data_IF_017268487456
#
_entry.id   IF_017268487456
#
_cell.length_a   1.000
_cell.length_b   1.000
_cell.length_c   1.000
_cell.angle_alpha   90.00
_cell.angle_beta   90.00
_cell.angle_gamma   90.00
#
_symmetry.space_group_name_H-M   'P 1'
#
loop_
_entity.id
_entity.type
_entity.pdbx_description
1 polymer ?
#
# COMPACT_ATOMS: atom_id res chain seq x y z
N UNK A 1 42.63 -59.72 -17.59
CA UNK A 1 42.34 -58.40 -17.47
C UNK A 1 42.04 -57.99 -18.89
N UNK A 2 41.12 -57.03 -19.16
CA UNK A 2 41.00 -55.81 -20.09
C UNK A 2 39.04 -56.90 -20.40
N UNK A 3 38.28 -56.37 -19.51
CA UNK A 3 36.19 -56.49 -19.37
C UNK A 3 36.41 -55.90 -20.69
N UNK A 4 35.03 -55.93 -21.40
CA UNK A 4 34.48 -55.14 -22.92
C UNK A 4 33.09 -55.00 -22.40
N UNK A 5 32.52 -54.29 -21.58
CA UNK A 5 31.07 -54.10 -21.60
C UNK A 5 30.79 -52.49 -22.93
N UNK A 6 30.11 -52.94 -24.38
CA UNK A 6 28.53 -52.77 -24.21
C UNK A 6 28.25 -52.34 -23.39
N UNK A 7 27.71 -51.09 -24.32
CA UNK A 7 26.64 -49.40 -23.86
C UNK A 7 25.63 -50.34 -25.10
N UNK A 8 24.16 -50.63 -24.07
CA UNK A 8 23.03 -50.44 -25.24
C UNK A 8 21.71 -50.30 -23.95
N UNK A 9 20.74 -49.34 -24.55
CA UNK A 9 19.82 -48.53 -23.79
C UNK A 9 19.19 -48.57 -22.90
N UNK A 10 19.30 -47.94 -21.87
CA UNK A 10 18.36 -47.63 -20.99
C UNK A 10 16.99 -46.55 -21.46
N UNK A 11 16.53 -46.47 -22.26
CA UNK A 11 15.22 -45.49 -22.64
C UNK A 11 14.11 -46.04 -23.22
N UNK A 12 13.52 -46.82 -21.45
CA UNK A 12 11.85 -47.29 -21.67
C UNK A 12 11.79 -47.84 -19.93
N UNK A 13 12.19 -46.65 -18.72
CA UNK A 13 11.48 -46.68 -17.98
C UNK A 13 11.47 -45.18 -17.21
N UNK A 14 11.36 -44.12 -17.96
CA UNK A 14 10.94 -42.88 -17.55
C UNK A 14 9.64 -42.46 -17.56
N UNK A 15 8.86 -43.25 -18.53
CA UNK A 15 7.48 -42.13 -18.93
C UNK A 15 6.40 -43.09 -17.70
N UNK A 16 6.59 -43.97 -16.37
CA UNK A 16 5.41 -44.36 -16.14
C UNK A 16 5.24 -44.20 -14.71
N UNK A 17 5.84 -43.02 -14.35
CA UNK A 17 6.00 -42.25 -13.23
C UNK A 17 5.36 -40.88 -13.14
N UNK A 18 5.71 -40.10 -14.13
CA UNK A 18 5.16 -38.96 -14.14
C UNK A 18 3.58 -38.56 -14.55
N UNK A 19 2.50 -39.77 -14.41
CA UNK A 19 1.18 -39.73 -14.31
C UNK A 19 0.51 -39.60 -13.02
N UNK A 20 1.26 -39.96 -11.89
CA UNK A 20 0.42 -39.87 -10.80
C UNK A 20 0.95 -38.34 -9.80
N UNK A 21 1.77 -37.51 -10.51
CA UNK A 21 2.40 -35.96 -9.84
C UNK A 21 1.49 -34.94 -10.83
N UNK A 22 0.12 -35.41 -11.16
CA UNK A 22 -0.60 -34.93 -12.04
C UNK A 22 -1.94 -34.38 -11.23
N UNK A 23 -2.17 -34.50 -10.55
CA UNK A 23 -3.07 -34.35 -9.58
C UNK A 23 -3.38 -33.67 -8.40
N UNK A 24 -1.69 -32.84 -7.97
CA UNK A 24 -1.90 -31.50 -6.74
C UNK A 24 -1.24 -29.88 -7.26
N UNK A 25 0.08 -30.26 -8.49
CA UNK A 25 0.75 -29.20 -8.80
C UNK A 25 -0.14 -28.08 -9.94
N UNK A 26 -1.50 -28.59 -10.05
CA UNK A 26 -2.41 -27.87 -11.33
C UNK A 26 -2.30 -26.16 -10.50
N UNK A 27 -2.50 -25.85 -9.63
CA UNK A 27 -3.22 -24.93 -9.00
C UNK A 27 -2.49 -23.71 -8.42
N UNK A 28 -1.47 -23.16 -8.83
CA UNK A 28 -0.48 -22.68 -7.73
C UNK A 28 -0.06 -21.60 -8.79
N UNK A 29 -1.02 -20.79 -9.84
CA UNK A 29 -0.72 -19.49 -10.81
C UNK A 29 -1.91 -18.95 -9.36
N UNK A 30 -0.89 -18.59 -8.13
CA UNK A 30 -1.64 -17.54 -7.36
C UNK A 30 -2.30 -16.05 -7.89
N UNK A 31 -3.21 -15.64 -7.50
CA UNK A 31 -3.59 -14.63 -7.99
C UNK A 31 -3.98 -13.21 -7.17
N UNK A 32 -3.23 -11.82 -7.70
CA UNK A 32 -2.81 -10.85 -6.38
C UNK A 32 -3.36 -9.95 -7.68
N UNK A 33 -3.93 -8.76 -6.56
CA UNK A 33 -4.13 -7.71 -7.92
C UNK A 33 -3.44 -6.15 -7.06
N UNK A 34 -3.22 -5.18 -7.83
CA UNK A 34 -2.39 -4.07 -7.48
C UNK A 34 -2.76 -3.07 -8.50
N UNK A 35 -3.02 -1.66 -8.17
CA UNK A 35 -3.23 -0.18 -9.26
C UNK A 35 -2.44 0.67 -7.99
N UNK A 36 -1.93 1.24 -9.21
CA UNK A 36 -0.68 2.40 -8.83
C UNK A 36 -1.33 3.36 -9.56
N UNK A 37 -1.47 4.57 -9.24
CA UNK A 37 -0.36 6.41 -9.64
C UNK A 37 0.40 6.04 -10.65
N UNK A 38 0.36 5.49 -12.41
CA UNK A 38 1.28 4.83 -12.41
C UNK A 38 1.47 3.12 -12.21
N UNK A 39 1.29 2.52 -13.03
CA UNK A 39 0.24 1.32 -13.42
C UNK A 39 1.02 0.13 -14.21
N UNK A 40 0.86 -1.09 -13.90
CA UNK A 40 -0.32 -1.71 -12.98
C UNK A 40 0.23 -3.46 -12.79
N UNK A 41 -0.25 -4.27 -11.76
CA UNK A 41 -0.23 -5.83 -11.60
C UNK A 41 -1.95 -6.50 -11.48
N UNK A 42 -1.99 -7.11 -11.87
CA UNK A 42 -3.55 -8.03 -11.88
C UNK A 42 -3.15 -9.08 -12.02
N UNK A 43 -3.54 -10.25 -11.20
CA UNK A 43 -3.17 -11.88 -11.42
C UNK A 43 -4.66 -11.85 -10.01
N UNK A 44 -5.83 -12.51 -11.64
CA UNK A 44 -7.35 -12.67 -10.44
C UNK A 44 -8.19 -12.02 -11.48
N UNK A 45 -9.65 -13.05 -11.03
CA UNK A 45 -10.93 -12.00 -11.10
C UNK A 45 -11.14 -10.70 -11.05
N UNK A 46 -10.04 -10.01 -10.09
CA UNK A 46 -10.35 -8.68 -9.07
C UNK A 46 -10.02 -7.43 -9.76
N UNK A 47 -10.55 -6.89 -10.21
CA UNK A 47 -10.24 -5.48 -10.79
C UNK A 47 -9.88 -4.00 -9.49
N UNK A 48 -9.05 -3.44 -9.46
CA UNK A 48 -9.54 -1.95 -8.99
C UNK A 48 -8.78 -0.81 -9.37
N UNK A 49 -9.42 0.28 -9.25
CA UNK A 49 -8.81 1.50 -9.88
C UNK A 49 -8.36 2.22 -8.25
N UNK A 50 -7.31 2.76 -8.51
CA UNK A 50 -7.09 4.17 -7.46
C UNK A 50 -6.36 5.36 -8.04
N UNK A 51 -7.32 6.58 -8.19
CA UNK A 51 -7.70 7.68 -8.88
C UNK A 51 -7.80 8.84 -7.57
N UNK A 52 -7.73 10.16 -8.10
CA UNK A 52 -7.70 11.36 -7.15
C UNK A 52 -8.80 12.40 -8.16
N UNK A 53 -9.23 13.48 -7.33
CA UNK A 53 -10.03 14.26 -7.50
C UNK A 53 -8.65 15.72 -8.24
N UNK A 54 -9.23 15.71 -9.23
CA UNK A 54 -8.02 16.54 -10.20
C UNK A 54 -8.36 18.18 -9.66
N UNK A 55 -6.83 18.75 -8.79
CA UNK A 55 -6.45 19.88 -8.48
C UNK A 55 -5.31 20.47 -9.13
N UNK A 56 -5.33 22.04 -8.52
CA UNK A 56 -4.24 22.97 -9.00
C UNK A 56 -3.23 22.63 -8.20
N UNK A 57 -2.08 23.41 -8.47
CA UNK A 57 -0.95 23.27 -8.31
C UNK A 57 -0.53 23.82 -6.18
N UNK A 58 -1.83 24.51 -6.36
CA UNK A 58 -1.81 24.76 -4.82
C UNK A 58 -3.20 23.93 -3.90
N UNK A 59 -3.35 22.80 -4.27
CA UNK A 59 -4.01 22.43 -4.08
C UNK A 59 -5.49 22.49 -4.25
N UNK A 60 -6.52 23.10 -4.90
CA UNK A 60 -7.88 23.50 -4.85
C UNK A 60 -8.01 22.61 -5.68
N UNK A 61 -9.65 22.07 -5.58
CA UNK A 61 -9.98 21.46 -6.65
C UNK A 61 -10.68 21.81 -7.97
N UNK A 62 -10.55 21.06 -9.23
CA UNK A 62 -10.87 22.01 -10.39
C UNK A 62 -12.39 21.56 -10.72
N UNK A 63 -13.49 21.98 -10.74
CA UNK A 63 -15.02 21.58 -10.63
C UNK A 63 -15.14 21.06 -11.80
N UNK A 64 -15.99 19.79 -12.02
CA UNK A 64 -16.18 19.37 -13.02
C UNK A 64 -15.46 18.29 -13.80
N UNK A 65 -13.95 18.37 -13.51
CA UNK A 65 -12.88 17.91 -13.98
C UNK A 65 -12.87 16.09 -13.45
N UNK A 66 -12.69 15.35 -14.86
CA UNK A 66 -11.94 13.45 -14.91
C UNK A 66 -11.54 13.83 -13.66
N UNK A 67 -11.55 12.61 -12.66
CA UNK A 67 -10.43 11.88 -12.09
C UNK A 67 -9.39 11.88 -12.59
N UNK A 68 -7.91 11.85 -11.97
CA UNK A 68 -6.94 11.52 -12.19
C UNK A 68 -5.81 10.90 -11.75
N UNK A 69 -5.02 10.01 -12.14
CA UNK A 69 -4.18 9.54 -11.76
C UNK A 69 -2.94 10.09 -10.33
N UNK A 70 -2.74 11.71 -11.16
CA UNK A 70 -1.68 11.73 -10.25
C UNK A 70 -1.77 13.31 -10.22
N UNK A 71 -1.55 13.88 -9.74
CA UNK A 71 -1.41 15.59 -9.33
C UNK A 71 0.19 15.93 -9.07
N UNK A 72 0.46 17.15 -9.48
CA UNK A 72 1.25 17.60 -8.64
C UNK A 72 1.40 19.11 -7.96
N UNK A 73 2.21 19.56 -6.98
CA UNK A 73 2.21 20.51 -6.06
C UNK A 73 3.09 21.42 -5.61
N UNK A 74 3.15 22.60 -4.77
CA UNK A 74 3.70 23.46 -4.76
C UNK A 74 3.74 23.26 -2.97
N UNK A 75 4.74 22.89 -2.33
CA UNK A 75 4.40 22.49 -0.47
C UNK A 75 4.71 24.03 0.09
N UNK A 76 4.06 24.06 0.81
CA UNK A 76 4.20 25.86 1.70
C UNK A 76 3.72 24.91 2.95
N UNK A 77 4.55 26.38 3.87
CA UNK A 77 4.29 25.32 5.41
C UNK A 77 2.79 26.26 5.72
N UNK A 78 2.32 25.10 6.91
CA UNK A 78 1.03 25.04 7.29
C UNK A 78 -0.49 25.09 6.01
N UNK A 79 0.33 25.01 5.12
CA UNK A 79 -0.92 24.77 4.04
C UNK A 79 -1.74 23.29 3.72
N UNK A 80 -2.71 23.26 3.73
CA UNK A 80 -3.66 22.11 3.20
C UNK A 80 -3.87 21.86 2.17
N UNK A 81 -3.70 20.89 1.53
CA UNK A 81 -4.26 20.17 0.27
C UNK A 81 -4.84 19.07 0.11
N UNK A 82 -6.06 19.34 -0.23
CA UNK A 82 -7.25 18.24 -1.04
C UNK A 82 -6.22 17.50 -1.85
N UNK A 83 -6.28 15.98 -1.48
CA UNK A 83 -6.35 14.36 -1.60
C UNK A 83 -7.47 14.42 -1.91
N UNK A 84 -7.73 12.70 -2.39
CA UNK A 84 -8.80 12.22 -2.81
C UNK A 84 -8.56 10.79 -3.04
N UNK A 85 -7.81 9.90 -2.17
CA UNK A 85 -7.57 8.86 -2.90
C UNK A 85 -8.91 7.69 -2.94
N UNK A 86 -8.97 7.91 -3.63
CA UNK A 86 -10.72 6.30 -3.62
C UNK A 86 -10.09 5.57 -4.66
N UNK A 87 -10.47 4.57 -3.62
CA UNK A 87 -10.40 3.05 -4.29
C UNK A 87 -11.67 2.40 -4.48
N UNK A 88 -12.00 2.22 -5.46
CA UNK A 88 -13.06 1.73 -6.24
C UNK A 88 -12.72 0.31 -6.67
N UNK A 89 -13.49 -1.03 -6.42
CA UNK A 89 -13.87 -1.94 -6.48
C UNK A 89 -14.58 -2.34 -8.27
N UNK A 90 -13.63 -2.65 -9.49
CA UNK A 90 -14.64 -3.10 -10.95
C UNK A 90 -15.90 -3.77 -11.09
N UNK A 91 -16.75 -3.63 -11.38
CA UNK A 91 -17.67 -4.37 -12.05
C UNK A 91 -16.86 -5.76 -12.63
N UNK A 92 -17.87 -6.82 -12.22
CA UNK A 92 -17.29 -8.13 -12.80
C UNK A 92 -16.19 -8.76 -11.49
N UNK A 93 -15.92 -8.06 -10.20
CA UNK A 93 -14.73 -8.04 -9.65
C UNK A 93 -15.64 -9.71 -8.65
N UNK A 94 -14.63 -10.58 -7.84
CA UNK A 94 -15.15 -11.24 -7.03
C UNK A 94 -14.80 -11.00 -5.77
N UNK A 95 -15.45 -11.53 -4.74
CA UNK A 95 -15.30 -11.12 -3.16
C UNK A 95 -13.62 -11.41 -3.20
N UNK A 96 -13.15 -10.11 -2.33
CA UNK A 96 -12.02 -9.78 -2.24
C UNK A 96 -11.21 -9.07 -0.98
N UNK A 97 -10.45 -9.09 -0.40
CA UNK A 97 -9.82 -8.43 0.44
C UNK A 97 -8.70 -6.84 -0.44
N UNK A 98 -8.95 -5.72 0.44
CA UNK A 98 -8.18 -4.68 -0.23
C UNK A 98 -7.46 -3.76 0.92
N UNK A 99 -6.35 -3.58 0.71
CA UNK A 99 -5.91 -2.55 1.34
C UNK A 99 -5.20 -1.53 1.01
N UNK A 100 -5.00 -0.17 1.75
CA UNK A 100 -4.34 0.95 0.61
C UNK A 100 -3.31 0.97 1.60
N UNK A 101 -1.88 1.51 1.01
CA UNK A 101 -0.85 1.73 1.56
C UNK A 101 -0.31 3.34 1.40
N UNK A 102 0.23 3.89 2.29
CA UNK A 102 0.47 5.30 1.96
C UNK A 102 2.18 5.35 2.58
N UNK A 103 3.39 5.87 1.33
CA UNK A 103 4.40 5.48 1.52
C UNK A 103 4.94 6.80 1.17
N UNK A 104 6.09 7.57 2.37
CA UNK A 104 6.87 8.69 2.09
C UNK A 104 8.41 8.09 1.99
N UNK A 105 8.83 9.02 0.45
CA UNK A 105 10.11 9.11 0.66
C UNK A 105 11.28 9.99 1.83
N UNK A 106 12.13 10.15 1.37
CA UNK A 106 12.76 10.92 2.29
C UNK A 106 12.77 10.80 4.03
N UNK A 107 12.89 9.38 4.76
CA UNK A 107 12.11 9.39 6.00
C UNK A 107 12.76 10.18 6.82
N UNK A 108 13.92 10.05 6.95
CA UNK A 108 14.94 10.95 7.91
C UNK A 108 14.72 12.64 7.95
N UNK A 109 14.35 13.03 6.16
CA UNK A 109 14.05 14.10 6.46
C UNK A 109 12.69 14.36 6.76
N UNK A 110 11.37 13.82 6.01
CA UNK A 110 10.44 14.15 6.24
C UNK A 110 10.16 14.28 8.09
N UNK A 111 10.38 12.56 8.40
CA UNK A 111 10.79 12.64 10.02
C UNK A 111 10.77 13.73 11.01
N UNK A 112 11.85 14.70 10.82
CA UNK A 112 12.89 15.98 10.77
C UNK A 112 11.93 17.15 10.66
N UNK A 113 11.45 17.02 9.83
CA UNK A 113 10.29 18.15 9.61
C UNK A 113 9.37 18.47 10.38
N UNK A 114 8.36 16.99 10.65
CA UNK A 114 7.59 16.66 11.41
C UNK A 114 7.49 16.58 12.73
N UNK A 115 9.08 16.65 13.12
CA UNK A 115 9.28 16.63 14.60
C UNK A 115 9.14 18.03 14.91
N UNK A 116 8.33 18.02 16.40
CA UNK A 116 8.30 19.50 17.11
C UNK A 116 9.92 19.92 17.41
N UNK A 117 9.59 21.44 16.79
CA UNK A 117 11.13 22.12 17.71
C UNK A 117 11.17 22.11 19.53
N UNK A 118 9.88 21.77 20.37
CA UNK A 118 9.81 21.53 21.82
C UNK A 118 10.36 20.16 21.94
N UNK A 119 10.12 18.91 21.20
CA UNK A 119 10.35 17.96 21.42
C UNK A 119 12.18 17.42 20.37
N UNK A 120 12.74 18.38 20.10
CA UNK A 120 13.71 18.00 19.21
C UNK A 120 14.93 17.06 20.02
N UNK A 121 15.05 17.71 21.08
CA UNK A 121 16.20 17.34 21.78
C UNK A 121 15.78 15.68 23.03
N UNK A 122 14.48 15.38 22.60
CA UNK A 122 14.67 14.32 23.55
C UNK A 122 15.35 12.70 22.78
N UNK A 123 15.65 13.07 21.98
CA UNK A 123 16.42 11.94 21.12
C UNK A 123 15.32 11.06 20.30
N UNK A 124 16.24 10.04 19.59
CA UNK A 124 15.14 8.57 18.63
C UNK A 124 14.67 7.72 19.96
N UNK A 125 13.30 7.93 19.47
CA UNK A 125 12.32 6.47 20.62
C UNK A 125 12.12 5.81 19.61
N UNK A 126 11.80 5.97 18.22
CA UNK A 126 11.25 5.00 17.19
C UNK A 126 10.02 5.64 17.21
N UNK A 127 9.20 6.05 17.74
CA UNK A 127 7.66 6.72 17.78
C UNK A 127 8.00 7.50 16.64
N UNK A 128 8.98 8.56 16.49
CA UNK A 128 8.53 9.91 15.50
C UNK A 128 8.71 9.09 13.66
N UNK A 129 8.73 7.80 13.53
CA UNK A 129 8.49 7.29 12.08
C UNK A 129 6.51 7.63 12.03
N UNK A 130 6.21 7.58 13.02
CA UNK A 130 4.68 7.92 13.57
C UNK A 130 4.27 9.47 12.51
N UNK A 131 5.29 10.54 12.84
CA UNK A 131 4.82 11.91 12.90
C UNK A 131 4.54 12.24 11.37
N UNK A 132 5.31 11.51 10.28
CA UNK A 132 4.82 12.01 9.03
C UNK A 132 3.23 11.30 8.73
N UNK A 133 2.86 10.93 9.11
CA UNK A 133 1.33 10.34 8.98
C UNK A 133 0.43 10.76 9.75
N UNK A 134 0.67 11.39 11.46
CA UNK A 134 0.08 11.25 11.77
C UNK A 134 -0.36 12.90 11.84
N UNK A 135 0.46 14.00 11.44
CA UNK A 135 0.92 15.37 11.92
C UNK A 135 0.46 15.79 9.98
N UNK A 136 0.63 14.95 8.98
CA UNK A 136 0.18 15.18 7.88
C UNK A 136 -0.53 15.20 7.56
N UNK A 137 -0.91 13.48 7.67
CA UNK A 137 -2.54 13.03 7.13
C UNK A 137 -4.02 13.44 7.44
N UNK A 138 -4.72 14.05 6.85
CA UNK A 138 -5.83 13.95 7.68
C UNK A 138 -6.76 12.71 7.23
N UNK A 139 -7.09 11.90 8.36
CA UNK A 139 -7.88 10.94 7.94
C UNK A 139 -9.36 11.89 7.90
N UNK A 140 -10.63 10.69 7.21
CA UNK A 140 -11.83 11.14 7.28
C UNK A 140 -12.19 10.14 8.29
N UNK A 141 -12.73 11.52 9.50
CA UNK A 141 -12.82 10.43 11.18
C UNK A 141 -14.09 9.87 10.81
N UNK A 142 -15.30 9.34 9.57
CA UNK A 142 -16.53 9.00 10.00
C UNK A 142 -15.62 7.67 9.17
N UNK A 143 -15.26 7.72 8.55
CA UNK A 143 -14.44 7.05 7.60
C UNK A 143 -13.27 5.73 8.03
N UNK A 144 -12.22 6.21 9.60
CA UNK A 144 -11.58 5.78 10.45
C UNK A 144 -11.96 4.46 10.70
N UNK A 145 -12.41 4.06 11.30
CA UNK A 145 -13.13 3.30 11.80
C UNK A 145 -13.39 1.61 10.75
N UNK A 146 -13.66 2.13 9.75
CA UNK A 146 -13.43 1.30 8.27
C UNK A 146 -12.37 0.43 7.88
N UNK A 147 -10.74 0.96 8.55
CA UNK A 147 -10.08 0.63 7.84
C UNK A 147 -9.03 0.37 9.25
N UNK A 148 -8.60 -0.58 9.60
CA UNK A 148 -7.42 -1.31 10.26
C UNK A 148 -6.12 -0.48 9.80
N UNK A 149 -5.54 -0.03 10.85
CA UNK A 149 -3.88 1.22 10.68
C UNK A 149 -3.87 1.28 11.58
N UNK A 150 -2.69 2.34 11.57
CA UNK A 150 -2.19 3.12 12.18
C UNK A 150 -2.72 5.04 11.75
N UNK A 151 -3.75 4.79 13.08
CA UNK A 151 -4.95 6.29 12.88
C UNK A 151 -4.94 6.61 14.09
N UNK A 152 -5.14 8.21 14.30
CA UNK A 152 -4.98 8.76 15.59
C UNK A 152 -5.84 8.04 16.25
N UNK A 153 -7.21 7.51 16.40
CA UNK A 153 -7.89 7.24 17.57
C UNK A 153 -7.54 5.45 17.75
N UNK A 154 -6.34 4.78 17.52
CA UNK A 154 -5.98 3.43 17.77
C UNK A 154 -4.27 4.23 18.28
N UNK A 155 -4.45 5.36 18.81
CA UNK A 155 -2.77 5.51 19.14
C UNK A 155 -2.13 5.20 20.62
N UNK A 156 -3.06 4.83 21.07
CA UNK A 156 -2.73 3.69 22.21
C UNK A 156 -1.35 2.83 22.38
N UNK A 157 -1.66 1.83 20.78
CA UNK A 157 -0.63 1.00 21.19
C UNK A 157 0.56 1.68 19.63
N UNK A 158 0.74 2.93 19.44
CA UNK A 158 1.25 3.21 18.11
C UNK A 158 2.80 2.86 18.32
N UNK A 159 3.47 2.58 19.25
CA UNK A 159 5.00 2.29 19.28
C UNK A 159 4.99 0.59 18.79
N UNK A 160 3.88 -0.39 19.19
CA UNK A 160 3.72 -1.49 18.89
C UNK A 160 3.12 -1.92 17.69
N UNK A 161 2.37 -1.14 17.09
CA UNK A 161 2.07 -1.00 15.72
C UNK A 161 3.51 -0.82 14.67
N UNK A 162 4.13 0.31 14.77
CA UNK A 162 4.88 0.32 14.45
C UNK A 162 6.21 -0.55 14.37
N UNK A 163 6.20 -1.38 15.43
CA UNK A 163 7.30 -2.80 15.60
C UNK A 163 6.43 -3.46 14.64
N UNK A 164 5.33 -3.21 14.25
CA UNK A 164 4.48 -4.67 13.40
C UNK A 164 4.46 -4.48 11.51
N UNK A 165 5.21 -5.17 11.38
CA UNK A 165 5.48 -5.43 9.81
C UNK A 165 4.08 -5.41 8.88
N UNK A 166 3.05 -5.94 9.74
CA UNK A 166 1.27 -5.76 9.33
C UNK A 166 1.67 -4.39 8.69
N UNK A 167 1.43 -3.49 9.71
CA UNK A 167 1.13 -2.05 9.40
C UNK A 167 2.45 -0.91 9.30
N UNK A 168 3.81 -0.76 9.57
CA UNK A 168 4.61 -0.17 9.27
C UNK A 168 6.01 -0.92 9.00
N UNK A 169 6.27 -0.08 7.81
CA UNK A 169 7.85 -1.15 7.37
C UNK A 169 8.85 0.13 7.09
N UNK A 170 9.84 0.50 7.68
CA UNK A 170 10.59 1.40 7.35
C UNK A 170 12.11 0.72 6.38
N UNK A 171 11.90 1.23 4.85
CA UNK A 171 12.71 0.57 3.82
C UNK A 171 14.31 1.78 4.66
N UNK A 172 15.10 1.21 4.95
CA UNK A 172 16.49 1.93 5.66
C UNK A 172 17.55 2.29 4.17
N UNK A 173 17.74 0.93 3.22
CA UNK A 173 18.20 0.86 1.75
C UNK A 173 17.22 1.94 1.10
N UNK A 174 15.93 2.09 0.82
CA UNK A 174 15.00 3.52 0.17
C UNK A 174 14.81 4.38 0.23
N UNK A 175 15.18 4.83 1.90
CA UNK A 175 14.58 5.81 3.19
C UNK A 175 13.18 6.03 2.78
N UNK A 176 12.67 5.07 2.83
CA UNK A 176 10.80 5.04 2.82
C UNK A 176 10.17 4.49 3.96
N UNK A 177 9.09 5.22 4.51
CA UNK A 177 8.21 5.26 5.60
C UNK A 177 7.27 4.52 4.92
N UNK A 178 6.56 3.62 5.21
CA UNK A 178 5.17 2.54 4.66
C UNK A 178 4.36 2.51 5.32
N UNK A 179 3.31 2.68 5.62
CA UNK A 179 1.96 2.52 6.45
C UNK A 179 0.98 1.87 5.46
N UNK A 180 0.39 0.65 6.01
CA UNK A 180 -1.11 0.00 5.87
C UNK A 180 -1.80 0.13 6.33
N UNK A 181 -2.88 0.21 5.66
CA UNK A 181 -4.64 0.42 5.74
C UNK A 181 -4.96 -0.67 5.15
N UNK A 182 -5.88 -1.55 5.85
CA UNK A 182 -6.72 -3.21 5.65
C UNK A 182 -8.20 -2.41 5.53
N UNK A 183 -8.86 -2.88 4.63
CA UNK A 183 -9.94 -2.36 4.74
C UNK A 183 -10.97 -3.59 5.06
N UNK A 184 -11.72 -3.59 6.45
CA UNK A 184 -12.14 -4.38 7.28
C UNK A 184 -13.02 -4.94 6.99
N UNK A 185 -13.93 -5.00 5.95
CA UNK A 185 -15.30 -5.68 5.34
C UNK A 185 -14.53 -6.52 3.89
N UNK A 186 -15.13 -7.70 3.59
CA UNK A 186 -14.41 -8.14 2.03
C UNK A 186 -15.72 -7.71 0.98
N UNK A 187 -15.37 -7.14 0.16
CA UNK A 187 -15.43 -6.67 -1.29
C UNK A 187 -15.72 -7.03 -2.23
N UNK A 188 -17.03 -7.23 -3.00
CA UNK A 188 -17.13 -7.53 -4.20
C UNK A 188 -18.38 -7.31 -5.06
N UNK A 189 -17.86 -7.06 -6.16
CA UNK A 189 -18.54 -6.26 -7.16
C UNK A 189 -19.05 -6.78 -8.69
N UNK A 190 -19.94 -7.70 -8.52
CA UNK A 190 -20.51 -8.70 -9.69
C UNK A 190 -21.19 -7.73 -10.64
N UNK A 191 -22.19 -7.16 -9.98
CA UNK A 191 -23.28 -6.02 -11.00
C UNK A 191 -23.11 -5.01 -11.61
N UNK A 192 -21.55 -4.15 -10.50
CA UNK A 192 -21.09 -2.54 -10.48
C UNK A 192 -20.15 -2.40 -9.80
N UNK A 193 -19.87 -1.30 -9.77
CA UNK A 193 -18.30 -1.03 -9.36
C UNK A 193 -18.88 -0.28 -7.54
N UNK A 194 -18.01 -0.74 -7.10
CA UNK A 194 -18.59 -0.57 -5.63
C UNK A 194 -16.90 0.27 -5.10
N UNK A 195 -17.34 1.46 -4.68
CA UNK A 195 -16.16 2.58 -4.44
C UNK A 195 -16.59 2.66 -2.57
N UNK A 196 -14.64 2.43 -1.95
CA UNK A 196 -14.76 2.18 -0.72
C UNK A 196 -14.60 3.77 0.24
N UNK A 197 -14.69 3.79 1.51
CA UNK A 197 -14.80 5.07 1.70
C UNK A 197 -13.31 5.59 2.07
N UNK A 198 -13.58 6.59 1.85
CA UNK A 198 -11.94 7.39 1.56
C UNK A 198 -11.18 7.44 3.28
N UNK A 199 -9.90 7.27 3.36
CA UNK A 199 -9.14 6.93 4.06
C UNK A 199 -9.02 8.21 4.54
N UNK A 200 -8.47 9.02 3.82
CA UNK A 200 -8.38 10.75 4.46
C UNK A 200 -8.03 11.38 2.80
N UNK A 201 -8.56 12.64 3.33
CA UNK A 201 -8.93 13.80 1.95
C UNK A 201 -8.12 15.01 2.14
N UNK A 202 -7.22 15.33 2.57
CA UNK A 202 -6.29 16.44 2.87
C UNK A 202 -5.02 15.91 3.62
N UNK A 203 -3.51 16.44 3.22
CA UNK A 203 -2.44 16.51 3.56
C UNK A 203 -1.76 18.25 3.99
N UNK A 204 -1.50 17.84 4.98
CA UNK A 204 -1.20 19.06 6.02
C UNK A 204 -0.16 19.28 5.56
N UNK A 205 1.18 20.33 5.92
CA UNK A 205 2.22 20.45 6.19
C UNK A 205 2.54 21.55 7.61
N UNK A 206 3.20 20.44 8.45
CA UNK A 206 3.49 21.36 9.93
C UNK A 206 3.29 22.97 9.70
N UNK A 207 2.95 24.03 10.61
CA UNK A 207 3.01 25.25 10.60
C UNK A 207 4.58 25.91 10.92
N UNK A 208 5.11 25.25 11.95
CA UNK A 208 6.65 24.70 12.70
C UNK A 208 7.65 24.78 11.45
N UNK A 209 7.56 24.00 10.06
CA UNK A 209 8.17 24.02 9.21
C UNK A 209 8.44 25.65 8.45
N UNK A 210 10.06 25.34 7.81
CA UNK A 210 10.39 26.92 7.24
C UNK A 210 10.47 26.47 5.96
N UNK A 211 10.59 27.49 5.29
CA UNK A 211 11.11 27.17 3.66
C UNK A 211 12.29 26.64 3.20
N UNK A 212 13.25 27.26 4.48
CA UNK A 212 14.63 26.44 4.18
C UNK A 212 14.64 25.13 4.37
N UNK A 213 13.93 24.38 5.26
CA UNK A 213 13.94 23.32 5.35
C UNK A 213 13.19 22.51 4.35
N UNK A 214 12.18 23.23 3.74
CA UNK A 214 11.35 22.70 2.20
C UNK A 214 12.41 22.64 1.30
N UNK A 215 13.32 23.50 1.02
CA UNK A 215 14.23 23.36 0.03
C UNK A 215 15.33 22.84 0.17
N UNK A 216 15.15 21.94 1.54
CA UNK A 216 15.90 20.57 1.97
C UNK A 216 15.93 19.37 0.72
N UNK A 217 13.95 19.57 0.61
CA UNK A 217 13.15 18.06 0.76
C UNK A 217 13.38 17.61 -0.82
N UNK A 218 14.76 17.46 -1.60
CA UNK A 218 14.58 17.16 -2.95
C UNK A 218 13.81 15.59 -3.36
N UNK A 219 12.85 16.65 -4.59
CA UNK A 219 11.88 14.69 -4.74
C UNK A 219 11.33 14.47 -4.30
N UNK A 220 10.82 15.44 -3.18
CA UNK A 220 9.85 14.57 -1.93
C UNK A 220 8.19 14.17 -2.48
N UNK A 221 7.90 12.78 -1.86
CA UNK A 221 7.03 12.12 -2.74
C UNK A 221 6.01 11.62 -1.59
N UNK A 222 4.36 11.41 -1.47
CA UNK A 222 3.88 10.76 -0.58
C UNK A 222 3.03 10.16 -1.76
N UNK A 223 3.39 8.70 -1.67
CA UNK A 223 3.07 7.70 -3.01
C UNK A 223 1.26 6.77 -2.47
N UNK A 224 0.42 6.81 -2.85
CA UNK A 224 -0.82 5.87 -2.63
C UNK A 224 -0.84 4.92 -3.68
N UNK A 225 -0.97 3.66 -2.94
CA UNK A 225 -1.36 2.28 -3.28
C UNK A 225 -2.42 1.65 -3.18
N UNK A 226 -3.02 1.28 -3.93
CA UNK A 226 -4.52 0.39 -3.42
C UNK A 226 -4.06 -1.16 -4.00
N UNK A 227 -3.81 -1.98 -3.20
CA UNK A 227 -3.97 -3.60 -3.64
C UNK A 227 -5.08 -4.64 -3.01
N UNK A 228 -5.44 -5.03 -3.60
CA UNK A 228 -6.43 -6.31 -3.80
C UNK A 228 -6.12 -8.10 -3.68
N UNK A 229 -6.74 -8.72 -3.13
CA UNK A 229 -6.56 -9.91 -3.49
C UNK A 229 -8.00 -10.57 -3.00
N UNK A 230 -8.49 -11.82 -4.08
CA UNK A 230 -9.12 -12.45 -4.03
C UNK A 230 -9.20 -13.79 -2.93
N UNK A 231 -10.69 -13.04 -1.75
CA UNK A 231 -10.67 -13.65 -0.91
C UNK A 231 -10.99 -15.08 -1.05
N UNK A 232 -11.36 -15.90 -2.31
CA UNK A 232 -11.78 -17.00 -2.34
C UNK A 232 -10.21 -17.78 -2.04
N UNK A 233 -10.41 -19.31 -1.49
CA UNK A 233 -9.01 -20.28 -1.40
C UNK A 233 -8.13 -20.07 -0.04
N UNK A 234 -8.46 -18.48 0.50
CA UNK A 234 -8.08 -18.27 1.86
C UNK A 234 -9.09 -18.92 3.21
N UNK A 235 -9.06 -18.62 4.58
CA UNK A 235 -9.11 -19.07 5.63
C UNK A 235 -9.62 -18.00 5.88
N UNK A 236 -8.91 -16.74 6.05
CA UNK A 236 -9.08 -14.95 6.09
C UNK A 236 -7.84 -14.70 5.57
N UNK A 237 -8.43 -13.39 6.07
CA UNK A 237 -7.66 -11.75 5.47
C UNK A 237 -6.05 -11.90 5.69
N UNK A 238 -5.50 -12.11 6.68
CA UNK A 238 -4.02 -12.77 7.50
C UNK A 238 -3.50 -14.02 6.50
N UNK A 239 -3.96 -14.77 6.29
CA UNK A 239 -3.79 -16.25 5.29
C UNK A 239 -3.26 -15.25 3.77
N UNK A 240 -4.74 -14.69 3.50
CA UNK A 240 -4.63 -14.09 2.04
C UNK A 240 -3.21 -12.72 2.13
N UNK A 241 -2.78 -11.96 2.86
CA UNK A 241 -1.97 -11.13 2.78
C UNK A 241 -0.40 -11.94 3.02
N UNK A 242 -0.78 -12.82 3.46
CA UNK A 242 0.65 -13.77 3.79
C UNK A 242 1.09 -14.33 2.41
N UNK A 243 0.18 -14.71 1.68
CA UNK A 243 -0.13 -15.36 0.32
C UNK A 243 0.71 -14.42 -0.28
N UNK A 244 -0.33 -13.07 -0.26
CA UNK A 244 0.60 -12.05 -1.70
C UNK A 244 1.63 -11.73 -1.38
N UNK A 245 2.20 -11.30 0.03
CA UNK A 245 3.89 -11.23 0.37
C UNK A 245 5.06 -11.89 0.33
N UNK A 246 4.67 -13.30 -0.15
CA UNK A 246 5.73 -14.69 -0.23
C UNK A 246 5.84 -14.99 -1.50
#
# INVERSE_FOLDING_TARGET
>A
MKARNRIKPLLTLCCALLLVAAGVFGTLAYLTGTDTVNNTFTVGNVKITLDEAKVTTDGTPVEGADRVKANEYHLLPGHTYTKDPTVTVEEGSDLSYVRMKVTFNNAKAIIALCTDPEFAEDGPTGVENAYPLIRMVKFVEANAPKWDGIIPDNMVETEEMLANAKYFVYDKPTDTLTYYFYYNETVAAPDGDVVLPVLFDKVTLPEWVTNDQLATLENFQITVVAEAIQADGFANAGAAWAAFNG
#
